data_IF_381617554088
#
_entry.id   IF_381617554088
#
_cell.length_a   1.000
_cell.length_b   1.000
_cell.length_c   1.000
_cell.angle_alpha   90.00
_cell.angle_beta   90.00
_cell.angle_gamma   90.00
#
_symmetry.space_group_name_H-M   'P 1'
#
loop_
_entity.id
_entity.type
_entity.pdbx_description
1 polymer ?
#
# COMPACT_ATOMS: atom_id res chain seq x y z
N UNK A 1 -11.46 8.95 8.97
CA UNK A 1 -10.69 8.89 9.15
C UNK A 1 -9.50 8.24 8.38
N UNK A 2 -9.46 8.90 7.16
CA UNK A 2 -9.01 8.30 5.76
C UNK A 2 -7.52 8.09 5.98
N UNK A 3 -6.91 8.67 6.61
CA UNK A 3 -5.37 8.42 7.06
C UNK A 3 -5.30 7.32 7.65
N UNK A 4 -5.83 7.24 8.68
CA UNK A 4 -5.73 5.95 9.89
C UNK A 4 -6.78 4.32 8.82
N UNK A 5 -7.77 4.89 7.74
CA UNK A 5 -7.70 3.54 7.61
C UNK A 5 -7.14 3.26 5.83
N UNK A 6 -6.66 4.14 5.60
CA UNK A 6 -5.53 3.61 5.04
C UNK A 6 -4.17 2.92 5.72
N UNK A 7 -3.88 3.70 6.65
CA UNK A 7 -2.49 3.05 7.68
C UNK A 7 -2.82 1.42 7.89
N UNK A 8 -4.26 1.34 8.41
CA UNK A 8 -4.68 -0.01 8.65
C UNK A 8 -4.39 -0.89 7.55
N UNK A 9 -4.97 -0.32 6.44
CA UNK A 9 -4.93 -1.24 5.31
C UNK A 9 -3.83 -1.59 4.35
N UNK A 10 -2.71 -0.81 4.69
CA UNK A 10 -1.53 -1.05 4.13
C UNK A 10 -0.52 -1.71 5.07
N UNK A 11 -0.95 -1.59 6.34
CA UNK A 11 -0.83 -2.41 7.71
C UNK A 11 -1.16 -4.00 7.07
N UNK A 12 -1.80 -3.91 6.99
CA UNK A 12 -2.54 -5.37 6.61
C UNK A 12 -1.91 -6.18 5.43
N UNK A 13 -1.53 -5.30 4.50
CA UNK A 13 -1.22 -5.77 3.11
C UNK A 13 0.31 -6.11 3.51
N UNK A 14 0.98 -5.43 4.35
CA UNK A 14 2.36 -5.79 4.80
C UNK A 14 2.50 -6.97 5.73
N UNK A 15 1.85 -6.99 6.20
CA UNK A 15 1.89 -8.32 7.28
C UNK A 15 2.07 -9.59 6.52
N UNK A 16 0.91 -9.46 5.21
CA UNK A 16 0.63 -10.19 4.10
C UNK A 16 1.67 -11.01 3.45
N UNK A 17 2.35 -9.44 2.94
CA UNK A 17 3.51 -9.58 1.72
C UNK A 17 5.27 -10.48 2.87
N UNK A 18 5.02 -9.90 4.31
CA UNK A 18 6.01 -10.46 4.90
C UNK A 18 5.87 -11.89 5.24
N UNK A 19 4.41 -12.54 5.79
CA UNK A 19 3.86 -14.17 5.68
C UNK A 19 4.27 -14.49 4.37
N UNK A 20 4.13 -13.99 3.56
CA UNK A 20 4.56 -14.78 1.67
C UNK A 20 5.92 -15.10 1.49
N UNK A 21 6.64 -13.86 1.96
CA UNK A 21 8.32 -13.93 2.12
C UNK A 21 8.81 -15.17 3.35
N UNK A 22 8.20 -15.56 4.74
CA UNK A 22 8.50 -16.29 5.53
C UNK A 22 8.28 -17.99 4.64
N UNK A 23 7.16 -17.70 4.34
CA UNK A 23 6.66 -19.07 3.71
C UNK A 23 7.27 -20.14 2.44
N UNK A 24 8.30 -18.93 1.83
CA UNK A 24 8.67 -18.70 0.24
C UNK A 24 9.90 -19.17 0.99
N UNK A 25 10.09 -18.35 2.34
CA UNK A 25 12.15 -19.05 2.85
C UNK A 25 11.70 -20.79 3.17
N UNK A 26 10.41 -20.75 4.09
CA UNK A 26 10.33 -22.13 5.13
C UNK A 26 10.46 -23.21 3.56
N UNK A 27 9.66 -23.06 2.54
CA UNK A 27 9.39 -23.68 1.35
C UNK A 27 10.51 -24.00 -0.03
N UNK A 28 11.06 -23.32 0.19
CA UNK A 28 12.64 -23.32 -0.68
C UNK A 28 13.94 -23.17 -0.02
N UNK A 29 14.17 -24.36 -0.15
CA UNK A 29 15.76 -24.54 0.63
C UNK A 29 16.71 -23.78 -0.39
N UNK A 30 16.64 -23.70 -1.70
CA UNK A 30 17.48 -23.49 -3.08
C UNK A 30 17.20 -21.86 -2.99
N UNK A 31 18.55 -21.19 -2.96
CA UNK A 31 18.65 -19.67 -2.62
C UNK A 31 18.18 -19.52 -4.32
N UNK A 32 18.74 -20.27 -5.06
CA UNK A 32 18.39 -19.98 -6.46
C UNK A 32 17.15 -19.79 -7.09
N UNK A 33 15.91 -20.81 -6.28
CA UNK A 33 14.63 -21.02 -6.36
C UNK A 33 13.89 -19.45 -5.53
N UNK A 34 14.64 -19.15 -4.76
CA UNK A 34 13.96 -18.15 -3.64
C UNK A 34 14.12 -16.84 -3.91
N UNK A 35 14.93 -16.68 -4.33
CA UNK A 35 15.43 -15.67 -5.01
C UNK A 35 14.38 -14.62 -5.95
N UNK A 36 14.04 -15.58 -7.26
CA UNK A 36 13.54 -14.88 -7.99
C UNK A 36 11.68 -15.18 -7.25
N UNK A 37 11.41 -15.73 -6.60
CA UNK A 37 9.69 -15.56 -6.05
C UNK A 37 10.13 -14.67 -4.98
N UNK A 38 10.42 -14.61 -4.23
CA UNK A 38 10.75 -13.35 -3.35
C UNK A 38 10.72 -12.47 -4.04
N UNK A 39 11.76 -11.97 -5.40
CA UNK A 39 11.99 -10.52 -6.09
C UNK A 39 10.03 -10.31 -6.14
N UNK A 40 9.05 -11.49 -7.20
CA UNK A 40 7.82 -11.40 -7.80
C UNK A 40 6.93 -11.04 -6.29
N UNK A 41 6.64 -11.42 -5.10
CA UNK A 41 6.43 -10.88 -4.08
C UNK A 41 6.65 -9.49 -3.74
N UNK A 42 7.49 -8.65 -3.66
CA UNK A 42 8.42 -7.64 -3.48
C UNK A 42 7.48 -6.82 -4.61
N UNK A 43 7.78 -7.08 -5.46
CA UNK A 43 7.06 -6.14 -6.93
C UNK A 43 5.81 -6.03 -6.58
N UNK A 44 5.01 -7.40 -6.46
CA UNK A 44 3.79 -7.39 -6.56
C UNK A 44 3.41 -6.41 -4.95
N UNK A 45 3.76 -6.45 -3.78
CA UNK A 45 3.55 -5.12 -2.44
C UNK A 45 4.08 -3.99 -3.03
N UNK A 46 5.23 -3.72 -4.06
CA UNK A 46 4.98 -2.46 -4.29
C UNK A 46 3.99 -1.47 -5.02
N UNK A 47 3.66 -2.94 -6.37
CA UNK A 47 2.52 -2.32 -7.02
C UNK A 47 1.42 -2.09 -6.01
N UNK A 48 0.85 -3.08 -5.34
CA UNK A 48 -0.26 -2.63 -4.27
C UNK A 48 -0.29 -1.45 -3.72
N UNK A 49 1.06 -1.13 -2.76
CA UNK A 49 1.55 0.05 -2.21
C UNK A 49 1.91 1.26 -3.12
N UNK A 50 2.16 1.50 -3.86
CA UNK A 50 1.72 2.59 -4.86
C UNK A 50 0.35 2.74 -5.43
N UNK A 51 -0.51 1.94 -5.70
CA UNK A 51 -1.76 2.02 -5.82
C UNK A 51 -2.63 2.43 -5.02
N UNK A 52 -2.72 2.11 -3.43
CA UNK A 52 -2.98 2.50 -2.52
C UNK A 52 -2.70 4.10 -2.07
N UNK A 53 -1.17 4.21 -2.31
CA UNK A 53 -0.88 5.58 -2.30
C UNK A 53 -1.75 6.80 -3.02
N UNK A 54 -2.00 6.48 -4.22
CA UNK A 54 -2.24 7.70 -5.33
C UNK A 54 -3.62 7.32 -4.70
N UNK A 55 -4.09 6.24 -4.67
CA UNK A 55 -5.65 6.42 -3.99
C UNK A 55 -6.06 7.64 -2.78
N UNK A 56 -5.05 6.98 -2.10
CA UNK A 56 -5.04 7.62 -0.15
C UNK A 56 -4.84 9.59 -0.94
N UNK A 57 -3.55 9.62 -1.97
CA UNK A 57 -3.42 11.11 -2.51
C UNK A 57 -4.69 11.77 -2.82
N UNK A 58 -5.08 11.40 -3.55
CA UNK A 58 -6.38 11.93 -4.44
C UNK A 58 -7.84 12.24 -3.95
N UNK A 59 -7.77 11.43 -2.86
CA UNK A 59 -8.88 11.61 -1.75
C UNK A 59 -8.10 12.38 -0.69
N UNK A 60 -7.52 12.78 -0.67
CA UNK A 60 -6.75 13.83 0.56
C UNK A 60 -6.54 14.76 -0.36
N UNK A 61 -6.28 15.38 -1.32
CA UNK A 61 -6.70 16.56 -2.53
C UNK A 61 -7.94 16.94 -2.90
N UNK A 62 -9.10 15.84 -2.64
CA UNK A 62 -10.07 15.95 -3.28
C UNK A 62 -10.64 16.94 -2.01
N UNK A 63 -10.81 16.61 -0.49
CA UNK A 63 -10.81 16.90 0.54
C UNK A 63 -10.24 18.70 0.55
N UNK A 64 -9.19 18.78 0.25
CA UNK A 64 -8.59 19.62 0.15
C UNK A 64 -9.14 21.00 -0.60
N UNK A 65 -10.22 20.65 -1.87
CA UNK A 65 -10.39 21.58 -3.13
C UNK A 65 -11.98 21.83 -2.57
N UNK A 66 -12.70 20.55 -1.71
CA UNK A 66 -14.20 20.98 -1.40
C UNK A 66 -13.66 22.07 -0.46
N UNK A 67 -13.08 21.74 0.55
CA UNK A 67 -12.96 22.96 2.11
C UNK A 67 -12.45 24.57 1.23
N UNK A 68 -11.86 24.50 0.62
CA UNK A 68 -11.20 25.96 -0.08
C UNK A 68 -12.30 26.70 -1.20
N UNK A 69 -13.33 25.60 -1.77
CA UNK A 69 -14.53 26.22 -2.38
C UNK A 69 -15.60 26.93 -1.72
N UNK A 70 -15.82 26.05 -0.19
CA UNK A 70 -17.10 26.50 0.28
C UNK A 70 -16.28 27.59 1.35
N UNK A 71 -15.04 28.07 1.64
CA UNK A 71 -14.68 28.72 2.18
C UNK A 71 -14.73 30.31 1.53
N UNK A 72 -14.42 30.13 -0.37
CA UNK A 72 -14.83 31.26 -1.11
C UNK A 72 -16.21 31.49 -0.84
N UNK A 73 -17.29 30.63 -1.10
CA UNK A 73 -18.70 31.45 -1.12
C UNK A 73 -18.94 31.78 0.16
N UNK A 74 -18.24 31.86 1.77
CA UNK A 74 -19.27 32.74 2.34
C UNK A 74 -18.56 34.25 2.47
N UNK A 75 -17.50 34.54 2.03
CA UNK A 75 -17.04 35.79 1.88
C UNK A 75 -17.38 36.45 0.84
#
# INVERSE_FOLDING_TARGET
MLTLAFLWTWTKTTVVALLAVVIERATLTSMWAFVPVATITVLIYVVISVGLFREWRSQATGHHHQITSIRRERV
#
